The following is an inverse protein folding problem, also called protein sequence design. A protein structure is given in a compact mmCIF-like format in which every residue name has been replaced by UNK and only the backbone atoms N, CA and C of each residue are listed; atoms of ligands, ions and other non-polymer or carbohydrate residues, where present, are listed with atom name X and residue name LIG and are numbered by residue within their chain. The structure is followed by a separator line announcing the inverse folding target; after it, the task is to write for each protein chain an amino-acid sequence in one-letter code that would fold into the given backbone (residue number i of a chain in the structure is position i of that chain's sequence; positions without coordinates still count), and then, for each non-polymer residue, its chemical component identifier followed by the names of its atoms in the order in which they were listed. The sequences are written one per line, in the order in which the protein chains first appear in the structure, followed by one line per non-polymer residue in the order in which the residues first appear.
data_IF_549318847085
#
_entry.id   IF_549318847085
#
_cell.length_a   1.000
_cell.length_b   1.000
_cell.length_c   1.000
_cell.angle_alpha   90.00
_cell.angle_beta   90.00
_cell.angle_gamma   90.00
#
_symmetry.space_group_name_H-M   'P 1'
#
loop_
_entity.id
_entity.type
_entity.pdbx_description
1 polymer ?
#
# COMPACT_ATOMS: atom_id res chain seq x y z
N UNK A 1 12.43 13.57 11.96
CA UNK A 1 13.40 13.44 10.70
C UNK A 1 14.51 13.25 11.13
N UNK A 2 15.15 11.91 11.19
CA UNK A 2 16.67 11.52 10.93
C UNK A 2 16.46 10.25 11.38
N UNK A 3 16.04 9.25 10.32
CA UNK A 3 17.09 7.89 9.94
C UNK A 3 17.13 7.46 8.64
N UNK A 4 17.34 8.65 7.22
CA UNK A 4 17.78 8.11 5.98
C UNK A 4 19.62 8.14 6.40
N UNK A 5 19.85 7.41 7.45
CA UNK A 5 21.20 7.13 7.51
C UNK A 5 21.81 6.44 6.31
N UNK A 6 22.32 7.39 5.63
CA UNK A 6 23.47 7.35 4.52
C UNK A 6 23.90 5.82 4.85
N UNK A 7 23.88 4.66 4.04
CA UNK A 7 24.38 3.66 4.20
C UNK A 7 25.63 3.72 4.04
N UNK A 8 27.04 3.53 4.32
CA UNK A 8 28.43 3.52 4.00
C UNK A 8 28.72 2.36 3.74
N UNK A 9 28.95 1.91 2.26
CA UNK A 9 30.06 0.78 2.17
C UNK A 9 31.50 1.12 2.96
N UNK A 10 31.85 0.43 3.49
CA UNK A 10 33.20 0.61 4.29
C UNK A 10 33.68 2.25 4.66
N UNK A 11 32.65 3.13 5.07
CA UNK A 11 32.80 4.24 5.43
C UNK A 11 32.58 5.40 4.40
N UNK A 12 32.45 5.35 3.30
CA UNK A 12 31.85 6.03 2.03
C UNK A 12 30.34 5.85 1.60
N UNK A 13 29.83 6.83 1.45
CA UNK A 13 28.33 6.99 0.78
C UNK A 13 28.27 6.41 -0.43
N UNK A 14 27.63 5.52 -0.41
CA UNK A 14 27.16 4.78 -1.77
C UNK A 14 26.63 5.60 -2.77
N UNK A 15 26.17 6.68 -2.74
CA UNK A 15 25.98 7.65 -3.85
C UNK A 15 27.31 8.23 -4.00
N UNK A 16 28.69 8.85 -3.63
CA UNK A 16 29.80 8.95 -3.68
C UNK A 16 30.85 7.79 -4.53
N UNK A 17 30.20 6.46 -3.79
CA UNK A 17 31.14 5.92 -4.40
C UNK A 17 30.72 5.38 -6.34
N UNK A 18 29.42 5.18 -6.04
CA UNK A 18 28.57 5.33 -8.17
C UNK A 18 29.53 6.86 -8.77
N UNK A 19 29.39 8.26 -8.35
CA UNK A 19 30.15 9.06 -8.67
C UNK A 19 31.21 8.69 -8.55
N UNK A 20 32.24 7.68 -8.05
CA UNK A 20 33.65 7.83 -8.21
C UNK A 20 33.70 6.53 -9.70
N UNK A 21 33.32 6.23 -9.78
CA UNK A 21 32.86 4.69 -10.38
C UNK A 21 32.75 5.24 -12.04
N UNK A 22 31.51 6.58 -12.38
CA UNK A 22 31.16 7.51 -13.10
C UNK A 22 32.39 8.09 -13.55
N UNK A 23 32.69 8.73 -12.89
CA UNK A 23 34.56 9.35 -13.19
C UNK A 23 35.43 8.81 -13.71
N UNK A 24 35.27 7.28 -13.10
CA UNK A 24 36.22 6.40 -13.68
C UNK A 24 36.44 5.87 -15.02
N UNK A 25 34.62 5.65 -15.60
CA UNK A 25 34.08 5.14 -16.61
C UNK A 25 34.80 6.92 -17.38
N UNK A 26 34.21 7.82 -17.39
CA UNK A 26 34.68 9.05 -18.34
C UNK A 26 36.04 9.10 -18.31
N UNK A 27 37.27 9.03 -17.37
CA UNK A 27 38.63 9.24 -17.74
C UNK A 27 39.23 8.04 -18.24
N UNK A 28 38.36 6.36 -18.32
CA UNK A 28 39.12 5.33 -19.00
C UNK A 28 38.59 5.30 -20.56
N UNK A 29 37.13 5.98 -20.85
CA UNK A 29 36.40 6.47 -21.90
C UNK A 29 37.59 7.79 -22.42
N UNK A 30 38.28 8.30 -22.00
CA UNK A 30 39.21 9.23 -22.65
C UNK A 30 40.50 8.70 -22.90
N UNK A 31 41.34 7.77 -22.28
CA UNK A 31 42.32 7.52 -22.23
C UNK A 31 41.75 6.24 -23.26
N UNK A 32 40.78 5.60 -23.74
CA UNK A 32 40.59 5.12 -24.81
C UNK A 32 40.52 5.69 -26.07
N UNK A 33 41.12 6.62 -26.08
CA UNK A 33 41.50 7.50 -27.25
C UNK A 33 42.76 7.91 -27.41
N UNK A 34 43.50 8.05 -26.82
CA UNK A 34 45.11 8.85 -26.59
C UNK A 34 46.24 7.59 -27.48
N UNK A 35 45.72 7.22 -28.28
CA UNK A 35 46.68 6.70 -29.17
C UNK A 35 47.50 5.37 -29.20
N UNK A 36 47.51 5.29 -27.77
CA UNK A 36 48.89 3.54 -27.84
C UNK A 36 47.54 2.60 -27.83
N UNK A 37 47.93 1.72 -28.49
CA UNK A 37 46.71 0.77 -29.07
C UNK A 37 46.45 -0.61 -27.66
N UNK A 38 48.02 -0.76 -27.04
CA UNK A 38 47.67 -1.62 -25.96
C UNK A 38 47.35 -1.03 -25.03
N UNK A 39 47.42 0.29 -24.48
CA UNK A 39 46.39 0.80 -23.58
C UNK A 39 45.30 1.38 -23.98
N UNK A 40 44.61 1.33 -25.36
CA UNK A 40 43.50 1.86 -25.49
C UNK A 40 42.79 0.01 -25.26
N UNK A 41 43.12 -0.82 -25.43
CA UNK A 41 42.55 -2.18 -25.19
C UNK A 41 42.18 -2.64 -23.62
N UNK A 42 43.16 -2.08 -22.76
CA UNK A 42 43.01 -2.11 -21.24
C UNK A 42 41.96 -1.27 -20.69
N UNK A 43 42.29 0.10 -21.55
CA UNK A 43 41.11 1.14 -21.43
C UNK A 43 39.51 0.78 -21.10
N UNK A 44 39.43 0.11 -22.69
CA UNK A 44 38.09 -0.36 -23.21
C UNK A 44 37.60 -1.50 -22.36
N UNK A 45 38.63 -2.11 -21.47
CA UNK A 45 38.00 -3.09 -20.53
C UNK A 45 37.45 -2.68 -19.30
N UNK A 46 38.42 -1.42 -18.98
CA UNK A 46 37.53 -0.88 -17.67
C UNK A 46 36.83 -0.49 -17.64
N UNK A 47 36.65 0.51 -19.22
CA UNK A 47 35.65 1.38 -18.81
C UNK A 47 33.86 0.53 -19.17
N UNK A 48 34.25 -0.84 -19.84
CA UNK A 48 33.00 -1.52 -19.65
C UNK A 48 32.53 -2.46 -18.24
N UNK A 49 33.98 -2.66 -17.94
CA UNK A 49 34.10 -2.85 -16.13
C UNK A 49 33.31 -1.67 -15.09
N UNK A 50 33.48 -0.42 -15.36
CA UNK A 50 33.06 0.43 -14.45
C UNK A 50 31.55 0.94 -14.74
N UNK A 51 31.15 0.84 -16.16
CA UNK A 51 29.64 0.80 -16.67
C UNK A 51 29.14 -0.29 -16.19
N UNK A 52 29.40 -1.63 -15.76
CA UNK A 52 28.66 -2.65 -15.34
C UNK A 52 28.47 -2.07 -13.78
N UNK A 53 29.66 -2.06 -13.39
CA UNK A 53 29.47 -1.39 -11.58
C UNK A 53 28.36 -0.23 -11.28
N UNK A 54 28.24 0.57 -11.94
CA UNK A 54 27.40 1.61 -12.05
C UNK A 54 25.85 1.07 -12.01
N UNK A 55 25.74 0.31 -13.35
CA UNK A 55 24.65 -0.21 -13.33
C UNK A 55 24.02 -0.87 -12.42
N UNK A 56 24.83 -1.45 -12.04
CA UNK A 56 24.47 -2.37 -11.07
C UNK A 56 24.56 -1.83 -10.02
N UNK A 57 24.92 -1.39 -9.26
CA UNK A 57 25.15 -0.18 -7.60
C UNK A 57 23.45 0.74 -7.73
N UNK A 58 23.61 1.12 -9.39
CA UNK A 58 22.08 2.34 -9.19
C UNK A 58 20.91 1.39 -8.96
N UNK A 59 21.09 0.04 -9.91
CA UNK A 59 19.53 -0.30 -9.51
C UNK A 59 19.45 -1.17 -8.50
N UNK A 60 21.00 -1.43 -7.71
CA UNK A 60 20.29 -2.39 -6.39
C UNK A 60 20.21 -1.09 -5.46
N UNK A 61 20.42 -0.42 -5.58
CA UNK A 61 20.44 1.19 -4.68
C UNK A 61 19.03 1.63 -5.32
N UNK A 62 18.50 1.76 -6.19
CA UNK A 62 16.99 2.20 -6.62
C UNK A 62 16.02 1.01 -5.99
N UNK A 63 16.37 -0.35 -5.94
CA UNK A 63 15.59 -1.57 -5.99
C UNK A 63 15.46 -1.15 -4.35
N UNK A 64 16.25 -1.30 -3.57
CA UNK A 64 16.35 -0.96 -2.33
C UNK A 64 15.74 0.27 -1.53
N UNK A 65 15.77 1.18 -2.39
CA UNK A 65 15.06 2.40 -1.79
C UNK A 65 13.63 2.37 -2.10
N UNK A 66 12.93 1.91 -3.55
CA UNK A 66 11.60 1.22 -3.40
C UNK A 66 11.37 0.26 -2.75
N UNK A 67 11.65 -0.98 -2.45
CA UNK A 67 11.40 -1.70 -1.14
C UNK A 67 11.27 -1.42 0.46
N UNK A 68 12.15 -0.01 0.57
CA UNK A 68 12.07 0.45 1.92
C UNK A 68 10.64 1.70 1.53
N UNK A 69 10.57 2.41 1.14
CA UNK A 69 9.54 2.64 0.44
C UNK A 69 7.52 1.98 0.89
N UNK A 70 7.91 0.62 0.00
CA UNK A 70 7.05 -0.22 -0.49
C UNK A 70 6.56 -0.50 1.57
N UNK A 71 7.80 -0.52 1.95
CA UNK A 71 7.80 -1.39 3.77
C UNK A 71 7.19 -0.17 4.06
N UNK A 72 7.29 1.05 4.56
CA UNK A 72 6.51 1.96 4.96
C UNK A 72 4.98 2.60 4.57
N UNK A 73 4.74 1.99 2.76
CA UNK A 73 3.60 2.25 2.58
C UNK A 73 2.40 1.09 3.36
N UNK A 74 2.73 0.19 3.54
CA UNK A 74 2.19 -1.31 3.92
C UNK A 74 1.95 -0.70 5.67
N UNK A 75 3.00 -0.58 6.12
CA UNK A 75 3.03 -0.23 7.45
C UNK A 75 1.71 1.35 8.00
N UNK A 76 1.55 2.07 6.81
CA UNK A 76 0.58 3.55 7.23
C UNK A 76 -0.55 3.13 6.66
N UNK A 77 -0.59 1.72 5.55
CA UNK A 77 -1.56 1.45 5.44
C UNK A 77 -2.89 0.14 6.73
N UNK A 78 -1.40 -0.97 6.99
CA UNK A 78 -1.96 -1.23 8.65
C UNK A 78 -2.20 -0.34 9.34
N UNK A 79 -1.96 0.52 9.62
CA UNK A 79 -2.28 1.81 10.79
C UNK A 79 -3.30 2.55 10.34
N UNK A 80 -3.55 2.88 9.19
CA UNK A 80 -5.26 3.15 8.31
C UNK A 80 -6.10 2.10 8.89
N UNK A 81 -5.90 1.08 8.51
CA UNK A 81 -7.52 -0.16 8.70
C UNK A 81 -7.36 -0.44 10.28
N UNK A 82 -6.37 -0.73 10.84
CA UNK A 82 -6.59 -0.72 12.72
C UNK A 82 -7.59 0.75 12.98
N UNK A 83 -7.11 1.78 12.67
CA UNK A 83 -7.92 3.30 12.91
C UNK A 83 -9.23 2.77 12.71
N UNK A 84 -9.97 2.70 11.12
CA UNK A 84 -10.82 2.59 10.63
C UNK A 84 -11.58 1.44 11.17
N UNK A 85 -11.09 0.07 11.85
CA UNK A 85 -11.55 -0.53 12.42
C UNK A 85 -11.91 -0.28 13.92
N UNK A 86 -11.33 0.46 14.35
CA UNK A 86 -11.75 1.01 16.02
C UNK A 86 -12.84 1.96 15.65
N UNK A 87 -12.62 3.00 14.75
CA UNK A 87 -13.83 3.93 14.23
C UNK A 87 -15.10 3.20 13.79
N UNK A 88 -15.35 2.18 13.33
CA UNK A 88 -16.47 2.02 12.79
C UNK A 88 -16.96 0.85 14.09
N UNK A 89 -15.89 0.72 14.81
CA UNK A 89 -16.73 0.24 16.19
C UNK A 89 -17.76 1.26 17.37
N UNK A 90 -16.92 2.31 17.03
CA UNK A 90 -17.54 3.32 17.75
C UNK A 90 -18.39 3.71 16.95
N UNK A 91 -18.73 4.10 15.77
CA UNK A 91 -20.05 4.34 14.72
C UNK A 91 -20.65 3.37 15.00
N UNK A 92 -21.05 2.15 15.19
CA UNK A 92 -21.34 1.41 15.02
C UNK A 92 -22.54 1.61 16.76
N UNK A 93 -21.82 2.12 17.33
CA UNK A 93 -23.03 2.70 18.69
C UNK A 93 -23.92 3.91 19.02
N UNK A 94 -23.23 4.54 17.16
CA UNK A 94 -24.54 5.99 17.70
C UNK A 94 -25.23 5.90 16.61
N UNK A 95 -26.37 6.40 16.66
CA UNK A 95 -27.28 6.82 15.50
C UNK A 95 -26.50 6.89 14.08
N UNK A 96 -26.74 6.55 13.21
CA UNK A 96 -26.37 7.09 11.84
C UNK A 96 -26.63 8.87 11.38
N UNK A 97 -28.13 8.55 11.45
CA UNK A 97 -28.22 10.35 11.44
C UNK A 97 -28.12 10.87 11.91
N UNK A 98 -28.01 10.87 13.04
CA UNK A 98 -27.18 11.93 14.59
C UNK A 98 -25.83 12.39 13.84
N UNK A 99 -25.10 11.25 13.01
CA UNK A 99 -23.86 11.26 13.26
C UNK A 99 -23.86 12.29 11.56
N UNK A 100 -24.91 11.96 10.47
CA UNK A 100 -24.75 12.36 9.13
C UNK A 100 -25.19 13.94 9.02
N UNK A 101 -26.00 14.17 10.43
CA UNK A 101 -26.70 15.59 10.64
C UNK A 101 -25.73 16.73 11.66
N UNK A 102 -24.93 16.36 11.88
CA UNK A 102 -23.72 17.13 12.71
C UNK A 102 -22.20 17.06 11.51
N UNK A 103 -22.61 16.46 10.33
CA UNK A 103 -21.21 16.74 9.40
C UNK A 103 -21.93 18.03 9.18
N UNK A 104 -20.56 18.69 8.74
CA UNK A 104 -20.64 19.77 7.71
C UNK A 104 -20.68 19.94 6.48
N UNK A 105 -20.74 18.52 5.95
CA UNK A 105 -21.02 18.36 4.55
C UNK A 105 -22.63 18.17 4.35
N UNK A 106 -23.60 18.05 5.11
CA UNK A 106 -24.78 17.89 5.06
C UNK A 106 -25.54 18.35 3.72
N UNK A 107 -25.06 19.50 3.19
CA UNK A 107 -25.56 20.22 2.10
C UNK A 107 -25.62 19.21 0.84
N UNK A 108 -24.40 18.56 0.44
CA UNK A 108 -23.68 17.57 -0.48
C UNK A 108 -24.16 16.31 -0.24
N UNK A 109 -25.17 15.89 0.65
CA UNK A 109 -26.22 14.38 0.80
C UNK A 109 -27.36 15.14 0.12
N UNK A 110 -27.71 13.92 -0.88
CA UNK A 110 -28.91 14.04 -1.62
C UNK A 110 -30.33 13.83 -0.63
N UNK A 111 -31.57 14.51 -0.81
CA UNK A 111 -32.64 14.31 0.32
C UNK A 111 -33.10 12.89 -0.15
N UNK A 112 -33.10 11.93 -1.15
CA UNK A 112 -33.30 10.54 -1.23
C UNK A 112 -32.46 9.98 0.03
N UNK A 113 -31.36 9.99 -0.12
CA UNK A 113 -30.25 9.24 1.11
C UNK A 113 -30.38 9.39 2.03
N UNK A 114 -30.96 10.66 2.54
CA UNK A 114 -31.57 10.94 4.06
C UNK A 114 -32.75 10.46 4.30
N UNK A 115 -33.67 9.99 3.57
CA UNK A 115 -34.92 9.61 3.67
C UNK A 115 -34.58 7.99 3.45
N UNK A 116 -33.74 7.04 2.82
CA UNK A 116 -33.25 6.09 3.20
C UNK A 116 -32.39 5.91 4.64
N UNK A 117 -31.70 6.50 5.39
CA UNK A 117 -31.25 6.17 5.90
C UNK A 117 -31.69 6.39 7.33
N UNK A 118 -32.63 7.09 7.45
CA UNK A 118 -34.36 6.68 8.47
C UNK A 118 -34.92 5.76 8.32
N UNK A 119 -35.00 4.71 7.20
CA UNK A 119 -35.43 3.83 6.82
C UNK A 119 -34.42 2.27 7.48
N UNK A 120 -33.08 2.82 7.91
CA UNK A 120 -32.70 1.70 8.21
C UNK A 120 -32.52 1.29 9.70
N UNK A 121 -32.69 -0.24 10.13
CA UNK A 121 -32.90 -0.45 11.35
C UNK A 121 -31.69 -0.08 12.11
N UNK A 122 -31.93 0.36 13.64
CA UNK A 122 -30.86 0.00 14.44
C UNK A 122 -29.26 -1.16 14.53
N UNK A 123 -30.24 -2.09 14.39
CA UNK A 123 -29.56 -3.29 14.32
C UNK A 123 -28.92 -3.90 12.92
N UNK A 124 -29.21 -3.51 12.06
CA UNK A 124 -29.03 -3.61 11.18
C UNK A 124 -27.52 -2.61 10.78
N UNK A 125 -27.87 -1.49 11.06
CA UNK A 125 -26.71 -0.29 11.09
C UNK A 125 -25.53 -0.73 12.32
N UNK A 126 -26.14 -1.50 13.35
CA UNK A 126 -24.91 -1.98 13.83
C UNK A 126 -24.22 -3.29 13.11
N UNK A 127 -24.57 -3.71 12.66
CA UNK A 127 -24.26 -5.09 11.76
C UNK A 127 -23.33 -4.49 10.70
N UNK A 128 -24.07 -3.78 10.02
CA UNK A 128 -22.88 -3.15 9.05
C UNK A 128 -21.69 -2.70 9.73
N UNK A 129 -21.98 -1.63 10.72
CA UNK A 129 -20.15 -1.25 10.95
C UNK A 129 -19.39 -1.94 11.69
N UNK A 130 -19.71 -3.31 12.31
CA UNK A 130 -19.31 -4.08 13.30
C UNK A 130 -18.84 -4.94 12.12
N UNK A 131 -19.44 -5.38 11.15
CA UNK A 131 -18.76 -5.96 10.00
C UNK A 131 -17.73 -5.01 8.87
N UNK A 132 -17.91 -4.16 8.90
CA UNK A 132 -16.60 -3.47 8.30
C UNK A 132 -15.48 -3.64 9.45
N UNK A 133 -15.66 -2.99 10.18
CA UNK A 133 -14.75 -3.11 11.55
C UNK A 133 -13.89 -4.65 11.33
N UNK A 134 -14.41 -5.96 11.19
CA UNK A 134 -14.21 -6.93 11.17
C UNK A 134 -13.16 -7.22 9.76
N UNK A 135 -13.76 -6.86 8.74
CA UNK A 135 -13.18 -6.75 7.50
C UNK A 135 -11.71 -5.83 7.54
N UNK A 136 -11.87 -4.68 8.22
CA UNK A 136 -10.61 -3.46 8.40
C UNK A 136 -9.56 -4.45 9.35
N UNK A 137 -10.10 -5.07 10.51
CA UNK A 137 -9.22 -5.72 11.34
C UNK A 137 -8.38 -7.08 10.58
N UNK A 138 -9.01 -7.72 9.92
CA UNK A 138 -8.51 -8.69 9.13
C UNK A 138 -7.62 -8.51 7.94
N UNK A 139 -7.96 -7.18 7.30
CA UNK A 139 -7.11 -6.71 6.15
C UNK A 139 -5.78 -5.95 6.79
N UNK A 140 -5.92 -5.31 8.25
CA UNK A 140 -4.97 -5.09 8.83
C UNK A 140 -3.61 -6.46 9.38
N UNK A 141 -4.59 -7.60 10.08
CA UNK A 141 -3.85 -8.67 10.28
C UNK A 141 -2.95 -9.39 8.76
N UNK A 142 -3.67 -8.93 7.67
CA UNK A 142 -2.91 -9.89 6.88
C UNK A 142 -1.89 -8.95 6.50
N UNK A 143 -1.91 -7.88 6.22
CA UNK A 143 -1.12 -7.13 6.13
C UNK A 143 0.62 -7.60 7.25
N UNK A 144 0.25 -7.12 8.50
CA UNK A 144 1.00 -7.25 9.65
C UNK A 144 1.80 -8.63 9.52
N UNK A 145 0.92 -10.00 8.68
CA UNK A 145 1.28 -11.32 8.56
C UNK A 145 2.83 -10.50 7.35
N UNK A 146 1.95 -10.13 6.52
CA UNK A 146 3.47 -9.83 5.31
C UNK A 146 4.32 -9.12 5.75
N UNK A 147 4.33 -8.30 6.67
CA UNK A 147 5.38 -7.36 6.62
C UNK A 147 6.23 -8.22 7.91
N UNK A 148 5.54 -9.33 8.99
CA UNK A 148 6.68 -9.85 9.92
C UNK A 148 7.03 -11.27 9.43
N UNK A 149 6.52 -12.01 7.71
CA UNK A 149 6.84 -12.98 7.62
C UNK A 149 7.95 -13.19 6.22
N UNK A 150 8.23 -11.71 5.76
CA UNK A 150 9.10 -11.28 4.69
C UNK A 150 10.41 -10.32 5.07
N UNK A 151 11.37 -10.44 4.68
CA UNK A 151 12.66 -10.00 4.44
C UNK A 151 12.65 -8.79 3.95
N UNK A 152 11.57 -8.84 2.83
CA UNK A 152 11.85 -8.02 1.35
C UNK A 152 10.43 -7.89 1.02
N UNK A 153 9.49 -6.22 1.30
CA UNK A 153 8.60 -5.96 0.45
C UNK A 153 8.68 -5.65 -0.88
N UNK A 154 7.63 -6.19 -1.52
CA UNK A 154 7.81 -5.70 -2.81
C UNK A 154 5.92 -5.70 -3.37
N UNK A 155 5.74 -4.99 -4.46
CA UNK A 155 4.73 -5.08 -5.40
C UNK A 155 3.77 -6.49 -5.48
N UNK A 156 4.76 -7.31 -5.78
CA UNK A 156 3.98 -8.85 -5.26
C UNK A 156 3.49 -8.77 -4.17
N UNK A 157 3.68 -8.61 -3.24
CA UNK A 157 2.91 -8.69 -1.48
C UNK A 157 1.92 -8.36 -1.32
N UNK A 158 2.19 -7.02 -2.35
CA UNK A 158 0.50 -6.11 -1.76
C UNK A 158 -0.55 -6.64 -3.26
N UNK A 159 0.08 -7.36 -4.51
CA UNK A 159 -1.05 -7.71 -5.67
C UNK A 159 -1.48 -9.33 -4.80
N UNK A 160 -0.88 -9.73 -3.93
CA UNK A 160 -1.17 -10.93 -3.11
C UNK A 160 -2.01 -10.79 -1.99
N UNK A 161 -1.88 -9.72 -1.12
CA UNK A 161 -2.78 -9.38 -0.58
C UNK A 161 -4.31 -8.96 -1.17
N UNK A 162 -4.02 -8.31 -2.00
CA UNK A 162 -5.62 -8.01 -2.75
C UNK A 162 -6.02 -9.50 -3.07
N UNK A 163 -5.57 -10.26 -3.64
CA UNK A 163 -5.94 -11.44 -4.13
C UNK A 163 -6.48 -12.01 -3.01
N UNK A 164 -6.01 -12.03 -1.79
CA UNK A 164 -6.43 -12.97 -0.44
C UNK A 164 -7.60 -12.13 -0.29
N UNK A 165 -7.68 -10.86 -0.47
CA UNK A 165 -9.04 -10.04 0.29
C UNK A 165 -10.23 -10.03 -1.09
N UNK A 166 -9.54 -10.68 -2.22
CA UNK A 166 -10.73 -10.87 -3.09
C UNK A 166 -11.20 -12.65 -3.66
N UNK A 167 -10.29 -13.33 -3.00
CA UNK A 167 -10.42 -15.02 -2.74
C UNK A 167 -11.57 -14.93 -0.94
N UNK A 168 -11.53 -14.07 -0.18
CA UNK A 168 -12.27 -14.45 0.81
C UNK A 168 -13.65 -14.67 0.63
N UNK A 169 -14.30 -15.52 1.43
CA UNK A 169 -15.22 -16.14 1.11
C UNK A 169 -16.31 -14.94 1.72
N UNK A 170 -16.34 -13.73 2.52
CA UNK A 170 -17.38 -12.99 2.74
C UNK A 170 -17.40 -12.08 1.60
N UNK A 171 -16.31 -11.91 0.89
CA UNK A 171 -16.50 -11.03 -0.04
C UNK A 171 -17.17 -11.65 -1.64
N UNK A 172 -16.93 -12.65 -1.63
CA UNK A 172 -18.00 -14.11 -2.85
C UNK A 172 -19.03 -14.39 -2.21
N UNK A 173 -19.80 -14.17 -1.32
CA UNK A 173 -20.96 -14.46 -0.84
C UNK A 173 -22.10 -14.01 -1.94
N UNK A 174 -22.57 -14.08 -2.07
CA UNK A 174 -24.14 -13.47 -2.78
C UNK A 174 -24.56 -13.31 -1.94
N UNK A 175 -25.39 -12.05 -1.82
CA UNK A 175 -25.89 -11.32 -0.73
C UNK A 175 -27.88 -11.90 -0.95
N UNK A 176 -28.75 -12.62 -0.30
CA UNK A 176 -29.56 -13.27 -0.56
C UNK A 176 -30.28 -11.54 -0.99
N UNK A 177 -31.19 -12.09 -1.82
CA UNK A 177 -31.74 -10.47 -2.38
C UNK A 177 -32.67 -10.75 -1.14
N UNK A 178 -32.92 -8.65 -0.94
CA UNK A 178 -33.56 -8.68 0.88
C UNK A 178 -35.05 -8.77 0.06
N UNK A 179 -35.82 -9.65 1.21
CA UNK A 179 -36.80 -9.02 1.24
C UNK A 179 -37.12 -8.24 2.29
N UNK A 180 -38.08 -6.78 2.01
CA UNK A 180 -38.17 -5.81 2.77
C UNK A 180 -38.10 -6.31 4.61
N UNK A 181 -38.69 -7.23 5.03
CA UNK A 181 -38.81 -7.64 6.25
C UNK A 181 -37.77 -8.35 6.66
N UNK A 182 -36.63 -8.34 6.58
CA UNK A 182 -35.61 -9.09 6.56
C UNK A 182 -34.17 -8.04 6.72
N UNK A 183 -34.45 -7.14 7.39
CA UNK A 183 -33.35 -6.07 7.42
C UNK A 183 -32.78 -6.16 9.14
N UNK A 184 -32.11 -7.14 9.17
CA UNK A 184 -31.64 -8.06 10.45
C UNK A 184 -30.03 -7.94 10.82
N UNK A 185 -29.41 -7.79 12.24
CA UNK A 185 -28.19 -7.55 12.75
C UNK A 185 -27.01 -8.49 11.52
N UNK A 186 -27.60 -9.63 11.01
CA UNK A 186 -26.63 -10.40 10.50
C UNK A 186 -26.32 -10.39 9.01
N UNK A 187 -27.83 -9.84 8.45
CA UNK A 187 -27.57 -8.99 6.68
C UNK A 187 -26.33 -7.90 6.94
N UNK A 188 -26.98 -6.76 7.83
CA UNK A 188 -25.72 -5.69 8.08
C UNK A 188 -25.08 -6.19 8.18
N UNK A 189 -24.36 -7.42 8.97
CA UNK A 189 -22.90 -7.89 9.24
C UNK A 189 -22.38 -8.30 7.76
N UNK A 190 -22.86 -9.12 7.39
CA UNK A 190 -22.37 -9.57 5.88
C UNK A 190 -22.33 -8.57 4.67
N UNK A 191 -23.30 -7.60 4.97
CA UNK A 191 -23.15 -6.71 3.76
C UNK A 191 -21.60 -5.82 4.74
N UNK A 192 -21.94 -5.18 5.65
CA UNK A 192 -20.65 -4.53 6.63
C UNK A 192 -19.56 -5.29 6.56
N UNK A 193 -19.49 -6.32 6.29
CA UNK A 193 -17.85 -7.35 6.14
C UNK A 193 -17.87 -7.11 4.02
N UNK A 194 -18.41 -7.44 3.92
CA UNK A 194 -18.46 -7.21 2.11
C UNK A 194 -17.48 -5.81 2.13
N UNK A 195 -18.48 -5.07 2.15
CA UNK A 195 -18.11 -3.32 2.19
C UNK A 195 -16.52 -2.89 2.45
N UNK A 196 -16.58 -3.92 3.74
CA UNK A 196 -14.90 -3.12 4.29
C UNK A 196 -13.99 -3.79 3.63
N UNK A 197 -13.85 -5.19 3.48
CA UNK A 197 -13.58 -5.98 2.28
C UNK A 197 -12.99 -5.03 0.87
N UNK A 198 -14.20 -5.03 0.00
CA UNK A 198 -14.36 -3.59 -1.00
C UNK A 198 -13.35 -2.60 -1.35
N UNK A 199 -13.86 -1.57 0.24
CA UNK A 199 -12.92 -0.21 0.21
C UNK A 199 -11.62 -0.65 0.61
N UNK A 200 -11.57 -1.15 1.44
CA UNK A 200 -9.80 -1.39 1.78
C UNK A 200 -9.35 -1.84 -0.05
N UNK A 201 -9.80 -3.11 -0.49
CA UNK A 201 -8.98 -3.65 -1.81
C UNK A 201 -8.97 -2.17 -2.43
N UNK A 202 -9.66 -1.12 -2.79
CA UNK A 202 -9.57 -0.07 -3.46
C UNK A 202 -9.14 1.17 -3.13
N UNK A 203 -8.67 1.37 -1.76
CA UNK A 203 -7.45 1.79 -0.64
C UNK A 203 -5.87 1.41 -1.31
N UNK A 204 -5.85 0.24 -1.09
CA UNK A 204 -4.65 -0.48 -2.08
C UNK A 204 -4.37 -0.26 -3.35
N UNK A 205 -5.74 -0.74 -3.86
CA UNK A 205 -5.12 -0.72 -5.53
C UNK A 205 -4.75 1.00 -5.71
N UNK A 206 -5.39 1.95 -5.63
CA UNK A 206 -5.34 3.75 -5.59
C UNK A 206 -3.53 3.85 -4.90
N UNK A 207 -3.33 3.55 -3.99
CA UNK A 207 -1.64 3.52 -3.65
C UNK A 207 -0.76 2.86 -4.37
N UNK A 208 -1.45 1.27 -5.24
CA UNK A 208 0.01 1.06 -6.48
C UNK A 208 -0.56 2.24 -7.68
N UNK A 209 -1.95 2.67 -8.29
CA UNK A 209 -2.04 3.37 -9.35
C UNK A 209 -1.42 4.85 -9.20
N UNK A 210 -0.85 5.57 -8.07
CA UNK A 210 0.10 6.44 -7.72
C UNK A 210 1.69 6.20 -7.82
N UNK A 211 1.90 5.08 -8.46
CA UNK A 211 3.02 5.23 -8.74
C UNK A 211 3.71 5.01 -10.33
N UNK A 212 1.98 5.36 -11.56
CA UNK A 212 2.39 4.97 -12.96
C UNK A 212 2.64 6.74 -13.28
#
# INVERSE_FOLDING_TARGET
MTNYRKRMFRGAKIEDCIEDFIQMEQSSRIDMHKGEEELALVSKGMNIAYRYIVNRMVRDFDYQRGELEMEKKLLDLEKLFRRLSESNLEQSKKDLLETVQETHFKEDILEEALDDLKNISPDNQRGMFEGMSVAYEQVANYISIVINSTDKISLKHLNQLILLIENNHSVKAELQEEDEDTVTYQNGFANGMKAGFNLAKMEMKQMINMEK
#
